data_IF_171994414911
#
_entry.id   IF_171994414911
#
_cell.length_a   1.000
_cell.length_b   1.000
_cell.length_c   1.000
_cell.angle_alpha   90.00
_cell.angle_beta   90.00
_cell.angle_gamma   90.00
#
_symmetry.space_group_name_H-M   'P 1'
#
loop_
_entity.id
_entity.type
_entity.pdbx_description
1 polymer ?
#
# COMPACT_ATOMS: atom_id res chain seq x y z
N UNK A 1 23.38 51.25 8.61
CA UNK A 1 23.13 49.93 9.60
C UNK A 1 21.94 49.27 10.63
N UNK A 2 21.35 48.65 10.24
CA UNK A 2 21.23 47.41 11.06
C UNK A 2 20.57 46.45 10.38
N UNK A 3 21.04 45.13 10.83
CA UNK A 3 20.93 44.30 10.61
C UNK A 3 20.24 42.85 10.15
N UNK A 4 19.71 42.24 9.27
CA UNK A 4 19.37 40.35 9.16
C UNK A 4 18.39 40.30 10.39
N UNK A 5 17.35 39.87 10.37
CA UNK A 5 16.81 38.34 10.82
C UNK A 5 15.24 37.60 10.39
N UNK A 6 15.81 36.54 9.79
CA UNK A 6 14.93 35.12 9.80
C UNK A 6 13.49 35.23 9.44
N UNK A 7 13.09 34.63 8.46
CA UNK A 7 12.32 33.69 7.74
C UNK A 7 10.98 33.16 8.75
N UNK A 8 9.90 33.88 8.55
CA UNK A 8 8.62 32.79 8.47
C UNK A 8 7.36 33.15 7.55
N UNK A 9 7.00 31.83 7.21
CA UNK A 9 6.71 30.80 7.69
C UNK A 9 5.53 30.03 6.14
N UNK A 10 6.66 28.95 5.89
CA UNK A 10 6.14 28.21 4.54
C UNK A 10 5.05 27.72 5.62
N UNK A 11 3.60 27.55 5.57
CA UNK A 11 2.48 26.66 5.91
C UNK A 11 2.78 25.65 5.78
N UNK A 12 3.08 24.90 5.68
CA UNK A 12 2.74 23.20 5.74
C UNK A 12 1.45 23.22 5.88
N UNK A 13 0.68 23.35 4.54
CA UNK A 13 -1.20 22.08 4.59
C UNK A 13 -1.00 21.27 5.16
N UNK A 14 -1.16 20.83 6.56
CA UNK A 14 -1.95 19.36 6.96
C UNK A 14 -3.01 18.87 6.00
N UNK A 15 -1.94 18.18 5.42
CA UNK A 15 -2.95 17.18 5.02
C UNK A 15 -3.61 16.34 5.59
N UNK A 16 -5.06 16.01 5.68
CA UNK A 16 -6.10 15.78 7.01
C UNK A 16 -5.87 13.92 6.36
N UNK A 17 -5.45 13.78 7.40
CA UNK A 17 -4.88 12.35 7.11
C UNK A 17 -6.45 11.44 7.02
N UNK A 18 -7.14 11.50 6.41
CA UNK A 18 -8.59 10.54 6.62
C UNK A 18 -8.13 9.54 7.07
N UNK A 19 -8.84 8.87 9.19
CA UNK A 19 -8.94 8.07 9.43
C UNK A 19 -9.26 6.77 9.19
N UNK A 20 -8.34 5.97 9.06
CA UNK A 20 -9.10 4.87 7.59
C UNK A 20 -9.82 4.31 8.82
N UNK A 21 -10.84 3.93 8.76
CA UNK A 21 -11.94 2.82 9.77
C UNK A 21 -11.54 1.42 9.50
N UNK A 22 -10.84 1.60 11.26
CA UNK A 22 -10.19 -0.02 11.25
C UNK A 22 -10.90 -1.48 11.42
N UNK A 23 -11.68 -1.53 11.08
CA UNK A 23 -12.62 -2.78 11.09
C UNK A 23 -13.14 -3.50 10.08
N UNK A 24 -12.74 -3.48 8.70
CA UNK A 24 -13.46 -4.14 7.69
C UNK A 24 -11.45 -4.61 6.85
N UNK A 25 -11.76 -6.19 7.71
CA UNK A 25 -10.55 -6.64 6.47
C UNK A 25 -10.95 -6.83 5.57
N UNK A 26 -11.00 -6.03 4.41
CA UNK A 26 -11.80 -5.78 3.57
C UNK A 26 -11.10 -6.57 1.98
N UNK A 27 -11.34 -7.93 1.92
CA UNK A 27 -11.47 -8.57 -0.03
C UNK A 27 -11.61 -7.88 -0.79
N UNK A 28 -10.45 -7.61 -1.72
CA UNK A 28 -10.25 -6.97 -2.92
C UNK A 28 -11.55 -7.54 -3.91
N UNK A 29 -12.14 -6.70 -4.45
CA UNK A 29 -13.50 -6.74 -5.24
C UNK A 29 -12.70 -7.39 -6.61
N UNK A 30 -11.96 -7.35 -7.23
CA UNK A 30 -11.23 -7.74 -8.24
C UNK A 30 -11.15 -8.98 -8.45
N UNK A 31 -11.56 -9.95 -9.69
CA UNK A 31 -10.93 -11.92 -9.54
C UNK A 31 -9.69 -12.07 -9.60
N UNK A 32 -9.13 -11.16 -11.28
CA UNK A 32 -8.13 -11.48 -11.46
C UNK A 32 -6.83 -11.07 -10.24
N UNK A 33 -7.09 -9.79 -9.53
CA UNK A 33 -5.60 -9.53 -8.71
C UNK A 33 -6.19 -9.96 -7.71
N UNK A 34 -6.80 -10.97 -7.22
CA UNK A 34 -6.93 -12.29 -6.19
C UNK A 34 -6.38 -13.47 -6.58
N UNK A 35 -6.40 -13.51 -7.92
CA UNK A 35 -6.09 -15.03 -8.13
C UNK A 35 -4.47 -13.88 -8.53
N UNK A 36 -3.91 -13.49 -8.83
CA UNK A 36 -2.49 -13.00 -9.32
C UNK A 36 -1.96 -12.99 -7.37
N UNK A 37 -2.64 -12.09 -6.88
CA UNK A 37 -2.16 -12.31 -4.95
C UNK A 37 -1.99 -14.21 -4.68
N UNK A 38 -2.99 -14.69 -4.62
CA UNK A 38 -3.02 -16.19 -4.64
C UNK A 38 -1.69 -17.08 -4.95
N UNK A 39 -1.39 -16.50 -6.14
CA UNK A 39 -0.59 -17.35 -7.27
C UNK A 39 1.29 -16.44 -6.41
N UNK A 40 0.64 -15.56 -6.59
CA UNK A 40 2.45 -14.65 -5.49
C UNK A 40 2.55 -15.35 -3.77
N UNK A 41 1.63 -15.63 -3.15
CA UNK A 41 1.54 -16.14 -2.11
C UNK A 41 1.63 -17.89 -2.22
N UNK A 42 1.32 -18.62 -2.96
CA UNK A 42 1.56 -20.25 -3.15
C UNK A 42 2.01 -20.57 -2.93
N UNK A 43 3.70 -19.69 -2.35
CA UNK A 43 4.82 -20.43 -1.89
C UNK A 43 5.37 -20.21 -0.46
N UNK A 44 4.12 -19.23 0.34
CA UNK A 44 4.42 -18.76 1.70
C UNK A 44 3.76 -19.57 2.47
N UNK A 45 4.35 -19.95 3.74
CA UNK A 45 3.77 -20.52 5.12
C UNK A 45 2.92 -19.51 6.09
N UNK A 46 2.83 -18.87 5.50
CA UNK A 46 1.64 -17.30 6.21
C UNK A 46 0.83 -16.38 4.98
N UNK A 47 0.50 -17.29 4.23
CA UNK A 47 -0.58 -17.47 2.58
C UNK A 47 -1.32 -16.46 3.51
N UNK A 48 -2.21 -16.60 4.87
CA UNK A 48 -3.40 -15.90 5.25
C UNK A 48 -3.29 -14.55 5.27
N UNK A 49 -2.35 -14.36 6.57
CA UNK A 49 -1.57 -13.12 6.76
C UNK A 49 -0.80 -12.21 5.90
N UNK A 50 -0.56 -13.11 4.61
CA UNK A 50 -0.28 -12.27 4.06
C UNK A 50 -0.76 -11.40 3.00
N UNK A 51 -2.19 -12.54 2.49
CA UNK A 51 -3.55 -12.09 1.77
C UNK A 51 -3.98 -10.85 2.43
N UNK A 52 -3.85 -10.60 4.08
CA UNK A 52 -4.71 -9.44 4.15
C UNK A 52 -3.50 -8.37 4.51
N UNK A 53 -2.28 -8.35 4.17
CA UNK A 53 -1.45 -7.46 4.46
C UNK A 53 -1.08 -7.02 2.23
N UNK A 54 -1.28 -7.68 1.94
CA UNK A 54 -1.61 -7.27 0.21
C UNK A 54 -3.04 -6.52 -0.41
N UNK A 55 -3.86 -7.59 0.48
CA UNK A 55 -5.35 -6.22 0.15
C UNK A 55 -5.26 -4.97 0.99
N UNK A 56 -4.53 -5.19 2.15
CA UNK A 56 -4.70 -3.69 2.29
C UNK A 56 -3.63 -2.71 1.52
N UNK A 57 -2.89 -3.27 1.35
CA UNK A 57 -1.79 -2.52 0.38
C UNK A 57 -2.47 -1.83 -1.16
N UNK A 58 -3.46 -2.74 -1.48
CA UNK A 58 -4.59 -2.04 -2.98
C UNK A 58 -5.36 -1.10 -2.54
N UNK A 59 -6.02 -1.72 -1.25
CA UNK A 59 -7.02 -0.79 -0.96
C UNK A 59 -6.38 0.38 -0.53
N UNK A 60 -5.39 1.11 0.00
CA UNK A 60 -4.85 1.99 0.70
C UNK A 60 -4.19 2.64 -0.55
N UNK A 61 -4.01 2.23 -1.60
CA UNK A 61 -3.43 2.73 -3.39
C UNK A 61 -4.44 2.88 -3.36
N UNK A 62 -5.78 2.48 -3.95
CA UNK A 62 -6.88 2.67 -4.56
C UNK A 62 -7.35 4.03 -3.92
N UNK A 63 -7.60 4.24 -2.46
CA UNK A 63 -7.62 5.41 -1.07
C UNK A 63 -6.62 6.47 -1.74
N UNK A 64 -5.74 6.16 -1.66
CA UNK A 64 -5.04 7.70 -2.23
C UNK A 64 -4.09 8.22 -3.38
N UNK A 65 -4.00 6.94 -4.01
CA UNK A 65 -3.74 6.99 -5.37
C UNK A 65 -2.14 6.68 -5.64
N UNK A 66 -1.46 6.33 -4.30
CA UNK A 66 0.08 6.00 -4.17
C UNK A 66 0.13 4.74 -3.47
N UNK A 67 1.35 4.13 -3.39
CA UNK A 67 2.08 3.47 -2.34
C UNK A 67 1.50 4.05 -0.95
N UNK A 68 0.77 2.98 0.04
CA UNK A 68 1.03 2.93 1.36
C UNK A 68 2.18 2.69 2.14
N UNK A 69 2.28 3.68 2.91
CA UNK A 69 3.74 3.31 4.21
C UNK A 69 3.58 1.84 4.62
N UNK A 70 4.68 1.45 5.40
CA UNK A 70 4.62 0.10 6.09
C UNK A 70 3.75 0.45 6.93
N UNK A 71 4.27 1.58 7.68
CA UNK A 71 2.88 2.26 8.93
C UNK A 71 1.09 1.87 8.75
N UNK A 72 1.06 2.26 7.76
CA UNK A 72 -0.06 2.50 7.18
C UNK A 72 -0.69 0.99 7.00
N UNK A 73 0.58 -0.23 6.33
CA UNK A 73 -0.31 -1.68 6.11
C UNK A 73 -0.14 -2.11 7.19
N UNK A 74 0.55 -2.25 8.38
CA UNK A 74 0.71 -2.40 9.42
C UNK A 74 -0.56 -2.02 10.50
N UNK A 75 -0.82 -0.70 10.60
CA UNK A 75 -2.78 -0.17 11.10
C UNK A 75 -3.47 -0.34 10.59
N UNK A 76 -3.45 -1.07 9.41
CA UNK A 76 -4.31 -1.65 8.95
C UNK A 76 -5.06 -3.34 8.59
N UNK A 77 -4.02 -3.66 8.52
CA UNK A 77 -3.64 -5.13 8.16
C UNK A 77 -3.46 -6.02 9.77
N UNK A 78 -3.05 -5.13 10.94
CA UNK A 78 -2.46 -5.89 12.14
C UNK A 78 -1.38 -6.85 11.66
N UNK A 79 -0.02 -6.75 11.29
CA UNK A 79 0.83 -7.01 10.84
C UNK A 79 2.13 -6.70 11.15
N UNK A 80 3.18 -7.33 11.05
CA UNK A 80 4.42 -7.35 11.67
C UNK A 80 5.47 -5.88 10.06
N UNK A 81 6.12 -5.16 10.62
CA UNK A 81 7.09 -4.60 9.77
C UNK A 81 7.48 -5.76 8.27
N UNK A 82 7.93 -6.76 9.00
CA UNK A 82 8.26 -7.45 7.70
C UNK A 82 7.42 -7.83 7.09
N UNK A 83 6.11 -8.26 7.47
CA UNK A 83 4.99 -8.45 6.80
C UNK A 83 4.34 -7.76 5.67
N UNK A 84 4.41 -6.34 6.10
CA UNK A 84 3.90 -4.80 5.75
C UNK A 84 4.85 -4.59 4.76
N UNK A 85 6.09 -4.67 5.00
CA UNK A 85 7.35 -4.11 3.56
C UNK A 85 7.00 -5.35 2.42
N UNK A 86 6.83 -7.34 2.90
CA UNK A 86 6.99 -8.36 1.83
C UNK A 86 5.61 -7.80 1.16
N UNK A 87 4.69 -7.33 1.58
CA UNK A 87 3.11 -6.91 1.02
C UNK A 87 3.02 -6.10 0.02
N UNK A 88 4.02 -4.98 0.34
CA UNK A 88 4.18 -3.96 -0.34
C UNK A 88 4.76 -4.22 -1.56
N UNK A 89 5.70 -5.06 -1.25
CA UNK A 89 7.08 -5.87 -2.45
C UNK A 89 5.81 -6.67 -3.19
N UNK A 90 5.35 -6.97 -3.31
CA UNK A 90 4.28 -8.10 -3.76
C UNK A 90 3.43 -7.45 -4.64
N UNK A 91 3.24 -6.42 -4.07
CA UNK A 91 1.66 -5.82 -4.65
C UNK A 91 2.52 -4.81 -5.46
N UNK A 92 3.63 -4.83 -5.58
CA UNK A 92 4.18 -3.73 -6.60
C UNK A 92 4.79 -5.26 -7.93
N UNK A 93 5.16 -6.16 -7.77
CA UNK A 93 5.54 -6.74 -8.67
C UNK A 93 4.16 -6.93 -9.43
N UNK A 94 3.08 -7.16 -8.59
CA UNK A 94 1.57 -7.41 -9.19
C UNK A 94 1.83 -6.49 -10.10
N UNK A 95 1.88 -5.42 -9.85
CA UNK A 95 1.06 -4.12 -11.06
C UNK A 95 1.88 -4.05 -12.24
N UNK A 96 3.79 -4.27 -11.80
CA UNK A 96 4.82 -4.59 -12.93
C UNK A 96 4.31 -5.86 -14.20
N UNK A 97 4.13 -7.34 -12.98
CA UNK A 97 3.33 -8.28 -14.19
C UNK A 97 2.44 -7.87 -14.82
N UNK A 98 1.29 -7.00 -14.40
CA UNK A 98 0.03 -6.84 -15.09
C UNK A 98 0.56 -5.56 -16.33
N UNK A 99 1.46 -4.93 -16.15
CA UNK A 99 1.72 -3.39 -16.95
C UNK A 99 2.78 -4.20 -18.11
N UNK A 100 3.22 -5.44 -17.49
CA UNK A 100 4.47 -6.04 -18.34
C UNK A 100 3.79 -7.12 -19.87
N UNK A 101 2.25 -7.23 -18.59
CA UNK A 101 1.15 -8.06 -19.55
C UNK A 101 0.43 -7.26 -20.71
N UNK A 102 0.62 -6.19 -20.24
CA UNK A 102 -0.61 -5.11 -21.32
C UNK A 102 0.16 -4.79 -22.04
N UNK A 103 1.84 -4.17 -22.07
CA UNK A 103 2.57 -3.87 -23.08
C UNK A 103 3.44 -4.68 -23.93
N UNK A 104 2.84 -6.14 -24.09
CA UNK A 104 3.18 -7.31 -25.10
C UNK A 104 1.96 -7.55 -26.08
N UNK A 105 1.09 -6.90 -25.40
CA UNK A 105 -0.38 -7.18 -26.53
C UNK A 105 -0.39 -6.10 -27.45
N UNK A 106 0.51 -5.00 -27.39
CA UNK A 106 1.16 -4.61 -28.25
C UNK A 106 2.12 -4.19 -29.71
#
# INVERSE_FOLDING_TARGET
>A
GNDDDSTKSITKKRTTKKRINKRNVVFLKDRRLREQIENKLAKSRKKDEMRLAVSAVFRLQEENNDFPSRRDVMELARCSDYQAKEAIRIAKEIIEDTQRAEAKEV
#
